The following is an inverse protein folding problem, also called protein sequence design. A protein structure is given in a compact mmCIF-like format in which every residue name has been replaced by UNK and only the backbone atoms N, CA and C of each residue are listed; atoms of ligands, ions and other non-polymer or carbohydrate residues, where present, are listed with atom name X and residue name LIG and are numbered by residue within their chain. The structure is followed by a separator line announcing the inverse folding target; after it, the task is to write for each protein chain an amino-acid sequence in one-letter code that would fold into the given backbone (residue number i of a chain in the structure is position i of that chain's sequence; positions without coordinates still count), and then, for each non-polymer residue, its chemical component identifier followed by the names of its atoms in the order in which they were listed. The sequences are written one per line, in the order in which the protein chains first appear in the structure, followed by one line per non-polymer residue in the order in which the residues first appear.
data_IF_026524761367
#
_entry.id   IF_026524761367
#
_cell.length_a   1.000
_cell.length_b   1.000
_cell.length_c   1.000
_cell.angle_alpha   90.00
_cell.angle_beta   90.00
_cell.angle_gamma   90.00
#
_symmetry.space_group_name_H-M   'P 1'
#
loop_
_entity.id
_entity.type
_entity.pdbx_description
1 polymer ?
#
# COMPACT_ATOMS: atom_id res chain seq x y z
N UNK A 1 39.59 -26.01 -43.11
CA UNK A 1 39.15 -26.97 -42.23
C UNK A 1 38.42 -26.28 -41.09
N UNK A 2 37.07 -26.35 -41.33
CA UNK A 2 36.01 -25.14 -39.86
C UNK A 2 35.79 -26.70 -39.48
N UNK A 3 36.31 -26.90 -38.16
CA UNK A 3 35.61 -27.66 -37.00
C UNK A 3 34.42 -27.04 -36.39
N UNK A 4 33.00 -26.65 -37.11
CA UNK A 4 31.98 -26.70 -36.57
C UNK A 4 32.15 -27.76 -35.13
N UNK A 5 32.13 -27.47 -34.27
CA UNK A 5 31.62 -28.01 -33.25
C UNK A 5 30.05 -27.86 -33.07
N UNK A 6 29.17 -28.57 -33.48
CA UNK A 6 27.62 -28.72 -32.97
C UNK A 6 27.86 -28.40 -31.62
N UNK A 7 27.82 -27.87 -30.87
CA UNK A 7 27.36 -27.88 -29.12
C UNK A 7 25.96 -28.00 -29.25
N UNK A 8 25.35 -29.29 -29.18
CA UNK A 8 24.25 -29.85 -28.90
C UNK A 8 23.99 -29.60 -27.38
N UNK A 9 23.06 -28.84 -27.05
CA UNK A 9 22.67 -28.12 -25.47
C UNK A 9 21.71 -29.57 -25.44
N UNK A 10 22.57 -30.43 -24.28
CA UNK A 10 21.17 -31.96 -23.98
C UNK A 10 19.98 -31.56 -23.35
N UNK A 11 19.02 -32.02 -23.64
CA UNK A 11 17.72 -31.85 -23.45
C UNK A 11 17.34 -31.12 -22.35
N UNK A 12 18.20 -31.68 -20.83
CA UNK A 12 17.91 -31.03 -19.72
C UNK A 12 17.92 -29.98 -19.08
N UNK A 13 18.55 -29.26 -20.18
CA UNK A 13 19.20 -27.53 -20.25
C UNK A 13 17.95 -26.68 -20.63
N UNK A 14 16.43 -27.21 -21.14
CA UNK A 14 15.84 -26.70 -21.95
C UNK A 14 14.58 -25.95 -20.88
N UNK A 15 14.65 -26.50 -19.78
CA UNK A 15 14.03 -26.35 -18.42
C UNK A 15 14.12 -25.11 -17.80
N UNK A 16 15.51 -24.54 -18.34
CA UNK A 16 15.85 -23.04 -18.06
C UNK A 16 15.77 -21.74 -18.68
N UNK A 17 15.27 -21.44 -19.10
CA UNK A 17 14.28 -20.69 -20.35
C UNK A 17 15.74 -19.79 -20.79
N UNK A 18 16.09 -18.85 -19.65
CA UNK A 18 17.10 -17.87 -20.02
C UNK A 18 18.51 -18.38 -20.09
N UNK A 19 18.56 -19.71 -20.00
CA UNK A 19 19.95 -20.40 -19.85
C UNK A 19 20.53 -20.44 -21.06
N UNK A 20 18.91 -21.55 -21.60
CA UNK A 20 18.93 -22.17 -23.29
C UNK A 20 19.70 -20.80 -24.15
N UNK A 21 18.60 -19.93 -23.96
CA UNK A 21 18.74 -18.96 -25.31
C UNK A 21 20.43 -18.43 -25.28
N UNK A 22 20.69 -18.18 -23.94
CA UNK A 22 22.59 -18.04 -24.04
C UNK A 22 23.21 -18.70 -24.92
N UNK A 23 22.54 -20.06 -24.96
CA UNK A 23 23.66 -20.77 -25.34
C UNK A 23 23.04 -21.23 -26.93
N UNK A 24 22.40 -21.44 -27.18
CA UNK A 24 21.59 -21.84 -28.53
C UNK A 24 21.35 -20.30 -29.93
N UNK A 25 21.20 -19.30 -29.43
CA UNK A 25 20.53 -18.40 -30.06
C UNK A 25 21.53 -16.91 -30.08
N UNK A 26 21.82 -16.52 -28.71
CA UNK A 26 23.33 -15.81 -29.08
C UNK A 26 24.49 -15.64 -28.96
N UNK A 27 25.61 -15.42 -29.63
CA UNK A 27 27.03 -15.23 -30.22
C UNK A 27 27.75 -15.07 -28.57
N UNK A 28 28.51 -16.23 -28.46
CA UNK A 28 29.52 -16.11 -26.93
C UNK A 28 29.86 -14.45 -26.87
N UNK A 29 29.32 -13.68 -24.99
CA UNK A 29 30.30 -12.57 -24.69
C UNK A 29 31.35 -12.52 -24.45
N UNK A 30 32.34 -11.53 -24.70
CA UNK A 30 33.33 -11.13 -24.13
C UNK A 30 33.07 -11.19 -22.25
N UNK A 31 33.60 -11.91 -21.35
CA UNK A 31 33.64 -11.88 -20.27
C UNK A 31 34.19 -10.62 -19.65
N UNK A 32 33.33 -9.87 -18.75
CA UNK A 32 33.38 -8.70 -17.79
C UNK A 32 33.34 -8.58 -16.50
N UNK A 33 34.12 -8.06 -15.45
CA UNK A 33 34.13 -8.38 -14.22
C UNK A 33 33.40 -7.01 -14.21
N UNK A 34 32.49 -7.00 -12.87
CA UNK A 34 31.48 -6.36 -13.00
C UNK A 34 31.38 -6.69 -11.35
N UNK A 35 31.58 -5.97 -10.41
CA UNK A 35 31.69 -5.32 -9.02
C UNK A 35 30.19 -5.98 -8.59
N UNK A 36 29.30 -4.76 -9.15
CA UNK A 36 27.61 -5.11 -8.54
C UNK A 36 26.65 -4.66 -10.12
N UNK A 37 25.35 -5.12 -9.80
CA UNK A 37 24.15 -4.80 -10.89
C UNK A 37 24.11 -3.43 -11.35
N UNK A 38 25.17 -2.42 -11.02
CA UNK A 38 24.37 -1.04 -10.84
C UNK A 38 23.64 -0.16 -10.84
N UNK A 39 22.69 0.72 -11.49
CA UNK A 39 21.61 1.46 -11.62
C UNK A 39 20.18 0.30 -10.96
N UNK A 40 20.61 -0.78 -11.29
CA UNK A 40 19.11 -1.90 -10.71
C UNK A 40 19.29 -2.02 -9.49
N UNK A 41 20.05 -2.25 -8.32
CA UNK A 41 19.74 -2.00 -6.83
C UNK A 41 19.19 -0.69 -6.52
N UNK A 42 19.65 0.18 -7.18
CA UNK A 42 18.66 1.96 -6.69
C UNK A 42 17.08 1.74 -7.52
N UNK A 43 17.48 1.08 -8.04
CA UNK A 43 15.41 0.96 -8.81
C UNK A 43 15.01 -0.19 -8.01
N UNK A 44 15.67 -1.19 -7.82
CA UNK A 44 15.22 -2.52 -6.49
C UNK A 44 15.04 -1.90 -5.24
N UNK A 45 15.81 -1.12 -4.49
CA UNK A 45 15.34 -0.11 -3.49
C UNK A 45 14.43 0.54 -3.63
N UNK A 46 14.25 1.46 -4.73
CA UNK A 46 13.11 2.87 -4.70
C UNK A 46 11.79 1.50 -4.65
N UNK A 47 11.37 0.33 -5.79
CA UNK A 47 10.38 -0.37 -5.62
C UNK A 47 10.11 -0.96 -4.45
N UNK A 48 11.07 -1.71 -3.48
CA UNK A 48 10.89 -2.08 -2.04
C UNK A 48 10.50 -1.14 -1.23
N UNK A 49 10.68 -0.14 -1.28
CA UNK A 49 10.33 1.32 -0.36
C UNK A 49 8.83 1.73 -0.43
N UNK A 50 8.29 1.59 -1.97
CA UNK A 50 7.24 1.96 -2.82
C UNK A 50 5.95 1.37 -1.96
N UNK A 51 6.28 -0.75 -2.51
CA UNK A 51 5.59 -1.76 -2.03
C UNK A 51 5.05 -1.62 -0.25
N UNK A 52 6.53 -0.84 0.27
CA UNK A 52 5.93 -1.18 1.82
C UNK A 52 4.71 0.12 2.20
N UNK A 53 5.36 0.84 1.01
CA UNK A 53 3.90 2.31 1.28
C UNK A 53 2.47 1.79 0.58
N UNK A 54 2.88 1.04 0.04
CA UNK A 54 1.28 0.76 -0.66
C UNK A 54 0.51 -0.56 0.02
N UNK A 55 1.27 -1.40 0.82
CA UNK A 55 0.64 -1.99 1.43
C UNK A 55 0.57 -1.52 2.70
N UNK A 56 0.50 -0.70 3.28
CA UNK A 56 0.03 0.03 4.36
C UNK A 56 -1.16 0.88 4.35
N UNK A 57 -1.51 1.37 2.83
CA UNK A 57 -2.35 2.08 1.87
C UNK A 57 -3.69 1.00 1.77
N UNK A 58 -3.09 -0.11 1.08
CA UNK A 58 -4.16 -1.04 0.91
C UNK A 58 -4.08 -1.61 2.38
N UNK A 59 -3.83 -1.99 3.67
CA UNK A 59 -4.82 -2.41 5.04
C UNK A 59 -5.49 -0.79 5.55
N UNK A 60 -4.93 -0.27 5.39
CA UNK A 60 -5.74 1.34 6.03
C UNK A 60 -6.86 1.63 4.91
N UNK A 61 -7.52 1.73 3.63
CA UNK A 61 -7.99 2.11 3.12
C UNK A 61 -9.29 0.54 2.41
N UNK A 62 -8.32 -0.45 2.54
CA UNK A 62 -9.37 -1.34 1.76
C UNK A 62 -9.77 -2.33 2.93
N UNK A 63 -9.40 -2.44 4.03
CA UNK A 63 -9.79 -3.36 5.20
C UNK A 63 -11.25 -2.26 6.18
N UNK A 64 -11.88 -3.12 6.81
CA UNK A 64 -12.97 -2.75 7.71
C UNK A 64 -11.82 -2.55 8.99
N UNK A 65 -10.78 -2.92 9.02
CA UNK A 65 -9.95 -2.63 10.52
C UNK A 65 -10.07 -1.43 11.10
N UNK A 66 -9.97 -0.31 10.51
CA UNK A 66 -9.51 1.05 11.05
C UNK A 66 -11.26 1.32 11.97
N UNK A 67 -11.90 1.20 10.75
CA UNK A 67 -13.49 1.85 11.08
C UNK A 67 -13.88 0.81 12.42
N UNK A 68 -13.57 -0.20 12.58
CA UNK A 68 -14.42 -0.99 13.93
C UNK A 68 -13.39 -0.78 14.98
N UNK A 69 -11.67 -0.12 14.57
CA UNK A 69 -11.03 -0.01 15.72
C UNK A 69 -11.80 1.49 16.61
N UNK A 70 -11.68 2.06 15.48
CA UNK A 70 -12.02 3.42 16.26
C UNK A 70 -14.12 3.47 16.48
N UNK A 71 -14.57 2.62 16.26
CA UNK A 71 -16.03 2.41 16.72
C UNK A 71 -15.41 1.57 18.44
N UNK A 72 -14.97 0.80 18.39
CA UNK A 72 -14.39 -0.41 19.78
C UNK A 72 -14.12 1.12 20.73
N UNK A 73 -13.39 2.22 20.62
CA UNK A 73 -12.50 2.67 21.72
C UNK A 73 -13.13 4.19 21.57
N UNK A 74 -14.25 4.56 20.42
CA UNK A 74 -14.64 5.62 20.57
C UNK A 74 -16.37 5.79 20.92
N UNK A 75 -17.04 4.94 21.28
CA UNK A 75 -18.56 4.61 20.44
C UNK A 75 -19.02 3.69 21.48
N UNK A 76 -17.90 2.56 21.52
CA UNK A 76 -18.71 1.55 21.84
C UNK A 76 -18.06 1.65 23.44
N UNK A 77 -18.98 1.23 24.75
CA UNK A 77 -18.79 1.79 26.05
C UNK A 77 -18.24 0.52 26.29
N UNK A 78 -18.96 -0.66 26.24
CA UNK A 78 -18.30 -1.99 26.29
C UNK A 78 -16.88 -2.54 25.36
N UNK A 79 -16.74 -1.89 24.16
CA UNK A 79 -15.19 -2.51 23.39
C UNK A 79 -16.47 -3.61 22.57
N UNK A 80 -17.63 -4.07 22.54
CA UNK A 80 -18.15 -4.94 21.94
C UNK A 80 -18.40 -4.37 20.52
N UNK A 81 -18.15 -5.35 19.47
CA UNK A 81 -18.64 -5.12 18.21
C UNK A 81 -20.56 -5.09 17.78
N UNK A 82 -21.20 -4.68 18.91
CA UNK A 82 -22.78 -4.79 18.51
C UNK A 82 -22.77 -3.70 17.95
N UNK A 83 -23.72 -3.44 17.03
CA UNK A 83 -24.41 -1.99 16.62
C UNK A 83 -23.12 -1.63 15.42
N UNK A 84 -22.18 -2.28 15.18
CA UNK A 84 -21.40 -1.59 14.36
C UNK A 84 -21.55 -1.05 12.95
N UNK A 85 -22.50 -2.66 12.63
CA UNK A 85 -23.13 -2.48 11.21
C UNK A 85 -23.90 -1.03 11.26
N UNK A 86 -24.85 -0.80 11.81
CA UNK A 86 -25.67 0.07 12.24
C UNK A 86 -25.32 1.60 11.99
N UNK A 87 -23.94 1.50 12.50
CA UNK A 87 -23.49 2.64 13.03
C UNK A 87 -22.41 3.32 11.22
N UNK A 88 -22.03 1.92 10.72
CA UNK A 88 -21.39 1.62 9.68
C UNK A 88 -21.96 2.22 8.48
N UNK A 89 -23.32 2.30 7.89
CA UNK A 89 -24.55 2.14 7.32
C UNK A 89 -25.34 3.44 7.36
N UNK A 90 -25.30 4.83 6.34
CA UNK A 90 -26.23 6.00 6.54
C UNK A 90 -27.18 5.56 5.68
N UNK A 91 -28.43 6.34 6.42
CA UNK A 91 -29.91 6.09 5.59
C UNK A 91 -30.50 6.79 4.18
N UNK A 92 -30.73 6.92 3.48
CA UNK A 92 -30.80 7.70 2.28
C UNK A 92 -32.38 7.35 1.99
N UNK A 93 -33.07 8.83 1.70
CA UNK A 93 -34.37 8.60 1.25
C UNK A 93 -34.89 8.30 -0.55
N UNK A 94 -35.36 7.48 -0.53
CA UNK A 94 -35.40 6.53 -1.84
C UNK A 94 -36.37 7.81 -3.18
N UNK A 95 -36.97 8.45 -2.69
CA UNK A 95 -37.53 10.11 -2.84
C UNK A 95 -36.65 10.93 -3.17
N UNK A 96 -35.95 10.94 -3.05
CA UNK A 96 -34.95 11.98 -3.52
C UNK A 96 -33.99 11.92 -4.21
N UNK A 97 -34.24 10.58 -5.01
CA UNK A 97 -33.45 10.11 -5.92
C UNK A 97 -33.56 10.85 -7.32
N UNK A 98 -32.50 11.57 -8.02
CA UNK A 98 -33.27 12.20 -9.33
C UNK A 98 -34.09 11.28 -10.17
N UNK A 99 -34.83 12.29 -10.89
CA UNK A 99 -36.01 11.33 -11.88
C UNK A 99 -35.47 10.24 -12.88
N UNK A 100 -33.83 10.32 -13.42
CA UNK A 100 -33.73 9.78 -13.96
C UNK A 100 -32.91 8.07 -13.37
N UNK A 101 -32.89 8.06 -12.53
CA UNK A 101 -32.26 6.81 -11.57
C UNK A 101 -33.68 6.69 -10.67
N UNK A 102 -34.53 6.93 -10.33
CA UNK A 102 -36.33 6.53 -9.25
C UNK A 102 -36.42 5.04 -10.18
N UNK A 103 -36.66 4.26 -9.24
CA UNK A 103 -37.41 2.55 -9.43
C UNK A 103 -38.55 3.23 -10.08
N UNK A 104 -38.81 2.43 -11.47
CA UNK A 104 -40.10 3.02 -11.78
C UNK A 104 -41.23 2.16 -11.16
N UNK A 105 -40.61 1.37 -9.97
CA UNK A 105 -41.32 -0.07 -9.03
C UNK A 105 -42.11 1.07 -8.06
N UNK A 106 -43.62 1.17 -7.57
CA UNK A 106 -44.63 1.95 -7.09
C UNK A 106 -44.03 1.00 -5.66
N UNK A 107 -43.78 -0.33 -5.65
CA UNK A 107 -42.99 -0.73 -4.43
C UNK A 107 -42.01 -0.70 -3.67
N UNK A 108 -40.80 0.48 -4.09
CA UNK A 108 -39.95 0.33 -3.82
C UNK A 108 -40.20 1.32 -2.10
N UNK A 109 -38.75 0.70 -0.91
CA UNK A 109 -38.77 0.98 0.05
C UNK A 109 -38.68 2.39 0.09
N UNK A 110 -39.04 3.38 1.05
CA UNK A 110 -39.04 4.30 1.36
C UNK A 110 -37.29 4.92 1.98
N UNK A 111 -36.73 4.33 2.27
CA UNK A 111 -35.53 4.29 2.74
C UNK A 111 -34.96 3.09 2.29
N UNK A 112 -33.46 3.63 1.63
CA UNK A 112 -32.27 2.32 1.49
C UNK A 112 -31.28 2.99 2.60
N UNK A 113 -30.24 1.98 2.68
CA UNK A 113 -29.03 2.30 3.60
C UNK A 113 -27.75 1.37 2.68
N UNK A 114 -26.40 2.41 2.98
CA UNK A 114 -25.32 2.24 2.09
C UNK A 114 -24.67 2.40 2.89
N UNK A 115 -23.59 2.03 3.06
CA UNK A 115 -22.25 2.27 3.53
C UNK A 115 -21.04 3.55 3.39
N UNK A 116 -21.68 4.58 4.23
CA UNK A 116 -21.13 5.57 4.36
C UNK A 116 -21.57 6.40 5.33
N UNK A 117 -20.67 7.58 6.31
CA UNK A 117 -20.74 8.46 7.45
C UNK A 117 -21.40 9.92 7.27
N UNK A 118 -22.45 9.73 6.97
CA UNK A 118 -23.32 10.82 6.43
C UNK A 118 -24.30 10.89 7.44
N UNK A 119 -25.26 12.32 7.95
CA UNK A 119 -26.03 12.85 8.58
C UNK A 119 -27.88 12.06 7.82
N UNK A 120 -28.84 11.31 8.66
CA UNK A 120 -29.53 11.33 8.45
C UNK A 120 -30.41 12.43 7.76
N UNK A 121 -31.93 11.79 6.73
CA UNK A 121 -32.50 12.75 6.24
C UNK A 121 -32.91 13.82 7.36
N UNK A 122 -33.42 12.97 8.09
CA UNK A 122 -34.51 13.91 9.32
C UNK A 122 -33.46 15.24 9.79
N UNK A 123 -32.00 15.19 9.56
CA UNK A 123 -31.63 16.26 10.47
C UNK A 123 -30.95 17.23 9.83
N UNK A 124 -30.52 18.80 10.65
CA UNK A 124 -30.60 20.23 9.79
C UNK A 124 -29.62 19.90 8.37
N UNK A 125 -28.34 19.17 8.07
CA UNK A 125 -27.38 19.26 7.50
C UNK A 125 -27.37 17.91 7.32
N UNK A 126 -28.57 17.41 6.10
CA UNK A 126 -29.15 16.27 5.11
C UNK A 126 -27.89 15.87 4.32
N UNK A 127 -27.44 14.40 4.04
CA UNK A 127 -26.88 14.11 3.34
C UNK A 127 -25.11 14.53 3.82
N UNK A 128 -24.67 15.58 4.78
CA UNK A 128 -23.51 15.81 4.27
C UNK A 128 -22.57 14.81 5.65
N UNK A 129 -21.58 15.09 5.40
CA UNK A 129 -20.16 14.47 5.87
C UNK A 129 -20.27 14.40 7.66
N UNK A 130 -20.37 13.53 8.25
CA UNK A 130 -20.70 13.62 9.82
C UNK A 130 -19.13 13.65 10.12
N UNK A 131 -18.82 14.23 11.48
CA UNK A 131 -17.58 14.70 11.99
C UNK A 131 -17.01 13.42 12.14
N UNK A 132 -17.58 12.27 11.82
CA UNK A 132 -16.54 11.02 13.09
C UNK A 132 -15.98 10.90 11.07
N UNK A 133 -16.49 11.25 9.79
CA UNK A 133 -15.84 10.79 8.50
C UNK A 133 -14.58 10.94 8.51
N UNK A 134 -14.40 12.51 9.08
CA UNK A 134 -13.09 13.53 9.56
C UNK A 134 -12.14 12.29 10.35
N UNK A 135 -12.63 11.68 11.47
CA UNK A 135 -11.98 10.97 12.47
C UNK A 135 -11.71 9.59 12.10
N UNK A 136 -12.35 8.87 11.02
CA UNK A 136 -12.14 7.51 10.44
C UNK A 136 -11.05 8.27 9.51
N UNK A 137 -10.69 9.47 8.61
CA UNK A 137 -9.80 9.77 7.85
C UNK A 137 -8.38 9.77 8.62
N UNK A 138 -8.56 10.97 9.86
CA UNK A 138 -7.36 10.77 10.64
C UNK A 138 -6.53 9.35 11.05
N UNK A 139 -7.60 8.88 11.40
CA UNK A 139 -7.05 7.32 11.92
C UNK A 139 -6.52 6.80 10.54
N UNK A 140 -6.74 6.66 9.25
CA UNK A 140 -6.02 5.48 8.31
C UNK A 140 -4.88 6.69 7.77
N UNK A 141 -5.28 7.41 7.53
CA UNK A 141 -3.84 8.49 7.80
C UNK A 141 -2.93 8.22 8.60
N UNK A 142 -3.27 8.55 10.26
CA UNK A 142 -2.05 8.23 11.20
C UNK A 142 -1.88 6.62 11.41
N UNK A 143 -2.26 5.44 10.36
CA UNK A 143 -2.18 4.48 10.82
C UNK A 143 -1.24 4.34 9.48
N UNK A 144 -1.08 4.74 8.41
CA UNK A 144 -0.47 4.40 7.33
C UNK A 144 1.15 5.55 7.71
N UNK A 145 1.19 6.36 8.54
CA UNK A 145 2.48 6.91 9.29
C UNK A 145 2.99 6.24 10.27
N UNK A 146 2.24 5.64 10.92
CA UNK A 146 2.58 4.59 11.72
C UNK A 146 3.81 3.15 11.39
N UNK A 147 2.97 2.99 10.24
CA UNK A 147 3.40 1.54 9.82
C UNK A 147 4.49 1.86 8.94
N UNK A 148 4.64 3.11 7.76
CA UNK A 148 6.02 3.85 7.63
C UNK A 148 6.78 3.96 8.34
N UNK A 149 6.55 4.73 9.68
CA UNK A 149 7.75 5.07 10.51
C UNK A 149 8.31 3.61 11.47
N UNK A 150 7.01 2.60 11.41
CA UNK A 150 7.44 1.46 12.04
C UNK A 150 8.08 0.45 10.98
N UNK A 151 7.95 0.47 9.80
CA UNK A 151 8.20 -0.14 8.57
C UNK A 151 9.88 0.28 8.39
N UNK A 152 10.13 1.55 8.51
CA UNK A 152 11.67 1.92 8.00
C UNK A 152 12.75 1.72 9.70
N UNK A 153 11.71 2.20 10.68
CA UNK A 153 12.81 2.09 11.73
C UNK A 153 12.95 0.41 12.22
N UNK A 154 12.23 -0.84 11.16
CA UNK A 154 12.57 -2.16 11.33
C UNK A 154 14.06 -2.38 11.14
N UNK A 155 14.67 -1.48 10.03
CA UNK A 155 15.91 -1.69 9.17
C UNK A 155 16.99 -1.28 9.95
N UNK A 156 17.49 -2.15 10.83
CA UNK A 156 19.13 -2.61 10.95
C UNK A 156 19.60 -2.63 12.65
N UNK A 157 19.08 -3.86 13.01
CA UNK A 157 20.02 -4.32 13.91
C UNK A 157 21.25 -5.21 13.29
N UNK A 158 22.01 -4.23 13.15
CA UNK A 158 23.52 -5.38 13.19
C UNK A 158 23.90 -5.36 14.28
N UNK A 159 23.77 -6.69 14.47
CA UNK A 159 24.55 -7.56 15.67
C UNK A 159 26.02 -7.33 15.42
N UNK A 160 26.37 -6.69 15.70
CA UNK A 160 28.07 -6.69 15.31
C UNK A 160 28.76 -7.15 17.31
N UNK A 161 29.05 -8.38 17.09
CA UNK A 161 30.19 -8.64 18.60
C UNK A 161 29.47 -8.71 20.03
N UNK A 162 28.27 -9.54 19.81
CA UNK A 162 27.03 -9.78 21.34
C UNK A 162 26.77 -8.49 21.87
N UNK A 163 26.79 -7.45 21.25
CA UNK A 163 26.61 -6.17 21.79
C UNK A 163 25.21 -6.14 20.81
N UNK A 164 24.01 -6.22 21.21
CA UNK A 164 22.63 -5.67 20.72
C UNK A 164 22.59 -3.76 20.81
N UNK A 165 23.62 -3.69 19.71
CA UNK A 165 23.64 -1.95 19.67
C UNK A 165 22.48 -1.66 18.50
N UNK A 166 21.08 -1.44 18.96
CA UNK A 166 20.08 -0.45 18.49
C UNK A 166 20.82 0.50 17.32
N UNK A 167 21.99 0.45 16.90
CA UNK A 167 21.62 1.89 15.69
C UNK A 167 20.15 2.15 15.43
N UNK A 168 20.12 3.13 16.49
CA UNK A 168 18.34 3.74 15.69
C UNK A 168 19.21 4.76 14.52
N UNK A 169 19.54 4.24 13.36
CA UNK A 169 18.87 4.97 12.06
C UNK A 169 17.84 5.22 11.30
N UNK A 170 17.21 6.39 12.42
CA UNK A 170 16.21 7.24 12.56
C UNK A 170 16.63 7.53 11.07
N UNK A 171 16.24 7.30 10.06
CA UNK A 171 16.63 7.80 8.33
C UNK A 171 15.00 8.99 9.51
N UNK A 172 16.13 10.19 9.48
CA UNK A 172 15.34 11.82 9.64
C UNK A 172 14.44 11.83 8.64
N UNK A 173 12.64 11.14 8.48
CA UNK A 173 12.65 12.20 7.64
C UNK A 173 12.17 13.47 8.23
N UNK A 174 13.11 14.16 8.54
CA UNK A 174 12.75 15.56 8.76
C UNK A 174 13.20 16.19 7.26
N UNK A 175 11.77 16.34 6.86
CA UNK A 175 11.20 17.28 6.22
C UNK A 175 12.32 18.59 6.07
N UNK A 176 13.51 18.14 5.24
CA UNK A 176 14.12 19.36 4.90
C UNK A 176 14.03 19.90 3.65
N UNK A 177 12.95 20.81 3.32
CA UNK A 177 13.12 21.37 1.93
C UNK A 177 14.53 21.48 1.10
N UNK A 178 13.97 21.20 0.00
CA UNK A 178 15.99 21.13 -0.59
C UNK A 178 16.44 22.45 -1.29
N UNK A 179 17.66 21.98 -1.11
CA UNK A 179 18.71 22.93 -1.90
C UNK A 179 19.38 21.69 -2.59
N UNK A 180 19.19 21.29 -3.86
CA UNK A 180 19.98 21.53 -5.14
C UNK A 180 21.34 22.62 -4.58
N UNK A 181 22.58 22.06 -4.15
CA UNK A 181 23.26 22.93 -4.46
C UNK A 181 24.57 21.79 -5.13
N UNK A 182 24.72 21.95 -6.77
CA UNK A 182 25.87 21.64 -7.54
C UNK A 182 27.11 21.88 -6.72
N UNK A 183 28.42 21.84 -7.09
CA UNK A 183 29.95 22.05 -6.77
C UNK A 183 30.35 21.23 -5.84
N UNK A 184 31.70 20.71 -6.11
CA UNK A 184 32.91 20.83 -6.89
C UNK A 184 34.24 21.05 -6.36
N UNK A 185 34.93 20.53 -6.42
CA UNK A 185 36.36 20.41 -5.89
C UNK A 185 36.50 20.35 -4.68
N UNK A 186 37.77 19.74 -4.13
CA UNK A 186 39.00 19.33 -4.72
C UNK A 186 39.09 18.25 -3.89
#
# INVERSE_FOLDING_TARGET
MQVSRECRVPQAEADAPGAYKLLSHFRRPIPQRVKDIGVWFKILDSIGKLAVITNAFIIAFTSNFIPELVYRYVVSDGKSLDGFLDYSLSTFQVAEYPPQYRSPDSEAPDYCRYPDYRQPPDGPDRYRYTPIYWHILAARLAFVVVFEVCGVCVCVCVCVCGVCVCVCVCVCVLWVGGLVFFGGGE
#
